data_IF_773761196005
#
_entry.id   IF_773761196005
#
_cell.length_a   1.000
_cell.length_b   1.000
_cell.length_c   1.000
_cell.angle_alpha   90.00
_cell.angle_beta   90.00
_cell.angle_gamma   90.00
#
_symmetry.space_group_name_H-M   'P 1'
#
loop_
_entity.id
_entity.type
_entity.pdbx_description
1 polymer ?
#
# COMPACT_ATOMS: atom_id res chain seq x y z
N UNK A 1 42.73 48.73 21.97
CA UNK A 1 42.18 47.48 22.45
C UNK A 1 42.30 46.54 21.49
N UNK A 2 42.92 45.21 21.69
CA UNK A 2 43.40 44.10 20.62
C UNK A 2 41.86 43.67 20.38
N UNK A 3 41.94 42.73 18.56
CA UNK A 3 40.67 42.28 18.49
C UNK A 3 40.45 41.13 19.26
N UNK A 4 39.14 40.73 19.52
CA UNK A 4 39.00 39.47 20.35
C UNK A 4 39.01 38.23 19.71
N UNK A 5 39.56 37.21 19.72
CA UNK A 5 39.44 35.56 18.66
C UNK A 5 38.58 35.57 18.50
N UNK A 6 37.56 35.04 17.38
CA UNK A 6 36.34 34.59 17.14
C UNK A 6 36.92 32.96 17.22
N UNK A 7 36.27 32.03 17.97
CA UNK A 7 36.28 30.80 18.27
C UNK A 7 35.51 30.07 16.97
N UNK A 8 36.27 29.69 15.93
CA UNK A 8 35.33 28.79 15.32
C UNK A 8 34.84 27.51 16.24
N UNK A 9 33.61 26.91 15.69
CA UNK A 9 33.09 26.03 16.33
C UNK A 9 33.62 24.57 15.59
N UNK A 10 34.26 23.70 17.09
CA UNK A 10 34.34 22.23 16.72
C UNK A 10 33.82 21.68 16.01
N UNK A 11 33.69 21.21 14.54
CA UNK A 11 32.65 20.22 14.21
C UNK A 11 33.19 18.92 15.02
N UNK A 12 32.20 18.12 15.32
CA UNK A 12 33.12 16.38 16.06
C UNK A 12 33.04 16.15 14.47
N UNK A 13 33.74 15.32 14.99
CA UNK A 13 34.17 14.13 13.46
C UNK A 13 32.71 13.39 14.18
N UNK A 14 32.41 13.16 12.58
CA UNK A 14 31.32 12.34 11.81
C UNK A 14 32.48 10.49 12.07
N UNK A 15 31.44 9.67 12.71
CA UNK A 15 32.53 8.26 12.28
C UNK A 15 32.59 7.54 11.02
N UNK A 16 33.28 7.38 10.44
CA UNK A 16 33.81 6.65 9.00
C UNK A 16 32.33 6.10 8.87
N UNK A 17 31.87 5.72 7.92
CA UNK A 17 31.24 4.92 7.15
C UNK A 17 31.43 3.48 7.78
N UNK A 18 32.48 3.42 7.45
CA UNK A 18 32.96 1.92 7.57
C UNK A 18 32.72 0.69 9.39
N UNK A 19 33.17 2.06 9.82
CA UNK A 19 33.25 1.98 11.59
C UNK A 19 31.51 1.44 11.92
N UNK A 20 30.39 2.17 11.34
CA UNK A 20 29.53 2.18 11.58
C UNK A 20 28.41 0.96 10.95
N UNK A 21 29.01 0.50 10.12
CA UNK A 21 29.16 -1.00 9.58
C UNK A 21 29.27 -2.12 10.67
N UNK A 22 30.59 -2.00 10.38
CA UNK A 22 31.44 -2.80 11.73
C UNK A 22 30.36 -2.94 12.92
N UNK A 23 30.14 -1.78 13.31
CA UNK A 23 29.25 -2.01 15.07
C UNK A 23 28.38 -2.51 14.15
N UNK A 24 27.15 -2.58 14.01
CA UNK A 24 26.30 -3.00 13.12
C UNK A 24 26.18 -3.94 13.25
N UNK A 25 27.08 -5.02 12.41
CA UNK A 25 27.22 -6.72 11.95
C UNK A 25 27.39 -6.96 13.69
N UNK A 26 28.29 -6.43 14.59
CA UNK A 26 28.66 -7.22 15.73
C UNK A 26 27.48 -6.78 16.54
N UNK A 27 27.14 -5.86 16.88
CA UNK A 27 25.44 -5.79 17.48
C UNK A 27 24.58 -6.85 17.00
N UNK A 28 24.19 -6.88 15.53
CA UNK A 28 22.91 -7.70 15.18
C UNK A 28 23.57 -8.89 15.18
N UNK A 29 24.55 -9.67 15.13
CA UNK A 29 25.38 -11.11 15.31
C UNK A 29 24.98 -11.65 16.83
N UNK A 30 25.48 -10.63 17.79
CA UNK A 30 25.40 -10.96 18.82
C UNK A 30 24.07 -11.52 19.85
N UNK A 31 23.09 -10.21 18.68
CA UNK A 31 21.42 -10.33 19.86
C UNK A 31 21.15 -11.67 18.83
N UNK A 32 21.07 -11.57 17.23
CA UNK A 32 20.71 -13.28 16.90
C UNK A 32 21.31 -14.67 17.24
N UNK A 33 22.60 -14.55 17.81
CA UNK A 33 22.85 -15.87 18.20
C UNK A 33 22.01 -16.12 19.35
N UNK A 34 22.08 -15.34 20.65
CA UNK A 34 21.44 -14.95 21.55
C UNK A 34 19.82 -15.28 21.49
N UNK A 35 19.55 -14.83 20.37
CA UNK A 35 17.66 -15.56 20.04
C UNK A 35 17.40 -16.69 19.26
N UNK A 36 18.59 -17.47 18.80
CA UNK A 36 18.73 -18.56 18.62
C UNK A 36 18.84 -19.94 19.56
N UNK A 37 19.95 -18.92 20.79
CA UNK A 37 20.11 -19.94 21.80
C UNK A 37 19.01 -19.70 22.44
N UNK A 38 18.08 -19.06 22.22
CA UNK A 38 16.69 -18.59 23.73
C UNK A 38 16.09 -18.98 23.05
N UNK A 39 15.64 -19.51 22.08
CA UNK A 39 14.14 -19.86 21.03
C UNK A 39 14.46 -21.08 20.36
N UNK A 40 15.42 -21.27 19.55
CA UNK A 40 15.66 -21.90 18.53
C UNK A 40 15.43 -21.63 17.11
N UNK A 41 15.88 -21.73 16.17
CA UNK A 41 15.59 -21.58 14.69
C UNK A 41 13.86 -21.42 14.31
N UNK A 42 13.37 -22.38 14.39
CA UNK A 42 12.29 -22.94 13.96
C UNK A 42 11.57 -22.16 14.64
N UNK A 43 11.54 -21.48 16.02
CA UNK A 43 10.88 -20.64 16.46
C UNK A 43 11.33 -19.34 16.29
N UNK A 44 11.80 -18.93 15.40
CA UNK A 44 12.22 -17.82 15.27
C UNK A 44 11.30 -16.98 14.01
N UNK A 45 10.09 -17.35 14.37
CA UNK A 45 8.71 -16.63 13.38
C UNK A 45 8.83 -15.29 13.57
N UNK A 46 8.83 -14.66 12.11
CA UNK A 46 8.62 -13.26 12.50
C UNK A 46 7.70 -12.61 11.65
N UNK A 47 6.97 -11.36 11.93
CA UNK A 47 5.87 -11.67 10.68
C UNK A 47 6.10 -11.07 9.53
N UNK A 48 5.26 -11.25 8.58
CA UNK A 48 5.13 -11.77 7.14
C UNK A 48 5.47 -10.12 6.74
N UNK A 49 4.69 -9.06 7.10
CA UNK A 49 5.13 -7.59 6.94
C UNK A 49 5.57 -6.83 8.48
N UNK A 50 6.24 -6.02 7.97
CA UNK A 50 7.18 -4.71 9.04
C UNK A 50 6.85 -3.39 8.45
N UNK A 51 5.49 -2.38 8.75
CA UNK A 51 5.54 -1.24 8.52
C UNK A 51 6.80 -0.24 9.77
N UNK A 52 7.35 0.22 9.06
CA UNK A 52 8.26 1.32 10.14
C UNK A 52 7.76 2.87 9.58
N UNK A 53 7.40 3.40 10.76
CA UNK A 53 6.16 4.45 10.49
C UNK A 53 7.27 5.80 11.50
N UNK A 54 7.99 6.36 9.95
CA UNK A 54 9.07 7.46 10.73
C UNK A 54 8.12 8.56 10.42
N UNK A 55 8.46 9.84 10.65
CA UNK A 55 8.22 11.44 10.43
C UNK A 55 8.74 12.08 11.74
N UNK A 56 8.78 13.34 11.11
CA UNK A 56 8.94 14.76 12.19
C UNK A 56 8.06 14.89 13.25
N UNK A 57 8.14 15.08 14.61
CA UNK A 57 7.77 15.52 15.60
C UNK A 57 6.98 16.37 15.28
N UNK A 58 5.43 16.07 15.62
CA UNK A 58 3.84 17.06 15.19
C UNK A 58 3.54 16.25 13.55
N UNK A 59 4.36 15.29 13.01
CA UNK A 59 3.75 14.79 12.09
C UNK A 59 2.36 13.84 11.86
N UNK A 60 1.70 13.85 13.12
CA UNK A 60 0.74 12.92 13.03
C UNK A 60 1.19 11.15 13.23
N UNK A 61 1.78 11.36 13.71
CA UNK A 61 2.06 9.56 13.89
C UNK A 61 1.08 8.93 14.65
N UNK A 62 0.78 9.01 15.93
CA UNK A 62 0.20 8.50 16.48
C UNK A 62 -1.27 8.44 16.24
N UNK A 63 -2.03 9.80 15.37
CA UNK A 63 -3.30 9.71 14.75
C UNK A 63 -2.98 8.82 13.75
N UNK A 64 -1.91 8.52 12.32
CA UNK A 64 -2.60 7.61 11.64
C UNK A 64 -1.96 5.92 11.73
N UNK A 65 -1.06 5.77 13.00
CA UNK A 65 -0.54 4.26 13.55
C UNK A 65 -1.90 3.87 13.45
N UNK A 66 -2.70 3.91 14.34
CA UNK A 66 -4.31 3.09 14.45
C UNK A 66 -4.97 3.11 13.21
N UNK A 67 -4.62 3.78 11.85
CA UNK A 67 -5.46 3.99 10.73
C UNK A 67 -4.59 3.43 10.14
N UNK A 68 -3.29 3.11 9.83
CA UNK A 68 -2.56 2.02 9.24
C UNK A 68 -2.75 0.77 9.26
N UNK A 69 -2.60 0.69 10.55
CA UNK A 69 -3.15 -0.77 11.43
C UNK A 69 -4.22 -1.69 10.97
N UNK A 70 -5.35 -0.48 10.89
CA UNK A 70 -6.90 -1.07 10.75
C UNK A 70 -6.99 -1.50 8.79
N UNK A 71 -6.67 -0.57 8.33
CA UNK A 71 -6.11 -0.48 6.60
C UNK A 71 -5.69 -1.59 6.32
N UNK A 72 -4.38 -2.38 7.24
CA UNK A 72 -3.89 -3.61 6.46
C UNK A 72 -3.99 -4.75 7.97
N UNK A 73 -5.37 -5.07 8.02
CA UNK A 73 -5.91 -5.67 8.90
C UNK A 73 -4.85 -6.03 10.01
N UNK A 74 -3.76 -5.19 10.71
CA UNK A 74 -2.74 -5.36 11.67
C UNK A 74 -3.89 -5.92 12.93
N UNK A 75 -3.64 -6.61 14.00
CA UNK A 75 -4.54 -6.71 15.00
C UNK A 75 -2.99 -5.67 16.19
N UNK A 76 -2.32 -6.65 16.33
CA UNK A 76 -1.43 -6.05 17.27
C UNK A 76 -1.63 -4.53 17.40
N UNK A 77 -0.79 -4.31 18.60
CA UNK A 77 -0.81 -3.16 19.03
C UNK A 77 1.10 -2.20 18.75
N UNK A 78 0.94 -1.38 17.69
CA UNK A 78 2.00 -0.83 17.56
C UNK A 78 3.30 -1.18 18.35
N UNK A 79 4.52 -1.40 17.95
CA UNK A 79 5.48 -1.43 18.65
C UNK A 79 6.30 0.22 18.60
N UNK A 80 5.55 0.26 20.11
CA UNK A 80 6.41 2.24 20.21
C UNK A 80 8.27 1.86 20.81
N UNK A 81 9.28 2.43 20.29
CA UNK A 81 10.05 2.56 20.61
C UNK A 81 10.24 2.93 21.86
N UNK A 82 9.95 4.17 22.07
CA UNK A 82 10.44 4.84 23.42
C UNK A 82 9.79 4.34 24.80
N UNK A 83 8.68 3.45 24.68
CA UNK A 83 7.90 2.43 25.56
C UNK A 83 9.09 1.46 25.98
N UNK A 84 9.55 0.73 24.91
CA UNK A 84 10.28 -0.17 24.90
C UNK A 84 11.66 0.10 26.00
N UNK A 85 12.12 1.08 25.78
CA UNK A 85 13.50 2.33 26.82
C UNK A 85 12.79 1.89 28.04
N UNK A 86 11.48 2.42 28.43
CA UNK A 86 10.56 2.02 30.06
C UNK A 86 10.31 1.00 30.16
N UNK A 87 10.78 -0.31 29.61
CA UNK A 87 10.65 -1.71 29.74
C UNK A 87 10.70 -2.01 31.13
N UNK A 88 10.55 -2.83 31.86
CA UNK A 88 11.69 -3.60 33.26
C UNK A 88 12.61 -3.99 32.63
N UNK A 89 13.04 -4.42 31.75
CA UNK A 89 14.16 -5.42 31.17
C UNK A 89 14.90 -3.94 31.13
N UNK A 90 14.68 -2.78 29.92
CA UNK A 90 15.24 -1.52 29.98
C UNK A 90 15.83 -0.81 31.23
N UNK A 91 14.83 -0.85 31.99
CA UNK A 91 14.98 -0.48 33.38
C UNK A 91 16.11 -1.09 34.36
N UNK A 92 16.16 -2.21 34.10
CA UNK A 92 16.88 -3.28 34.90
C UNK A 92 18.17 -2.88 34.31
N UNK A 93 18.39 -2.90 33.19
CA UNK A 93 19.85 -2.47 32.34
C UNK A 93 20.15 -0.89 32.74
N UNK A 94 19.12 -0.22 32.62
CA UNK A 94 19.62 1.72 33.55
C UNK A 94 20.16 1.32 34.70
N UNK A 95 19.50 0.47 35.56
CA UNK A 95 19.81 0.15 37.09
C UNK A 95 21.27 -0.36 37.56
N UNK A 96 21.82 -1.00 36.60
CA UNK A 96 22.90 -1.64 36.80
C UNK A 96 24.09 -0.52 35.97
N UNK A 97 23.68 0.22 35.54
CA UNK A 97 24.73 1.21 35.06
C UNK A 97 24.90 1.10 33.68
N UNK A 98 24.02 0.79 32.87
CA UNK A 98 24.31 0.57 31.48
C UNK A 98 23.52 1.79 30.85
N UNK A 99 23.98 1.75 29.57
CA UNK A 99 23.30 2.65 28.62
C UNK A 99 22.54 2.10 27.69
N UNK A 100 21.55 2.68 27.22
CA UNK A 100 20.49 1.82 26.89
C UNK A 100 20.79 2.50 25.24
N UNK A 101 21.61 0.92 24.23
CA UNK A 101 21.90 1.97 22.68
C UNK A 101 21.37 1.06 22.17
N UNK A 102 22.45 1.53 21.01
CA UNK A 102 21.38 0.36 19.30
C UNK A 102 21.46 -0.96 19.91
N UNK A 103 22.05 -1.71 20.57
CA UNK A 103 21.87 -3.32 21.13
C UNK A 103 20.84 -3.61 21.58
N UNK A 104 20.21 -2.63 22.89
CA UNK A 104 19.62 -2.69 23.73
C UNK A 104 18.61 -2.84 23.25
N UNK A 105 18.14 -1.52 22.19
CA UNK A 105 17.21 -1.40 21.47
C UNK A 105 16.79 -2.59 20.54
N UNK A 106 17.81 -2.84 19.73
CA UNK A 106 17.37 -4.06 18.44
C UNK A 106 17.03 -5.18 19.37
N UNK A 107 17.90 -5.30 20.59
CA UNK A 107 17.03 -6.96 21.17
C UNK A 107 15.98 -7.25 21.33
N UNK A 108 16.16 -5.75 22.19
CA UNK A 108 14.09 -6.06 23.25
C UNK A 108 13.17 -6.01 21.71
N UNK A 109 13.38 -5.11 20.36
CA UNK A 109 12.39 -4.96 19.65
C UNK A 109 12.25 -6.10 18.70
N UNK A 110 13.67 -6.52 18.02
CA UNK A 110 13.68 -8.37 17.48
C UNK A 110 13.05 -9.20 18.77
N UNK A 111 12.95 -9.56 19.74
CA UNK A 111 12.09 -10.12 21.13
C UNK A 111 10.35 -10.05 20.59
N UNK A 112 10.60 -8.44 20.86
CA UNK A 112 9.16 -8.33 20.73
C UNK A 112 8.29 -8.49 18.90
N UNK A 113 8.98 -8.35 18.25
CA UNK A 113 8.94 -9.32 16.75
C UNK A 113 8.66 -10.61 16.77
N UNK A 114 8.78 -11.38 17.72
CA UNK A 114 8.62 -12.78 18.32
C UNK A 114 7.04 -12.97 18.52
N UNK A 115 6.41 -12.10 18.60
CA UNK A 115 5.33 -12.27 19.86
C UNK A 115 4.04 -13.15 18.81
N UNK A 116 3.62 -13.90 19.47
CA UNK A 116 2.65 -14.15 18.37
C UNK A 116 1.48 -13.74 17.44
N UNK A 117 0.81 -12.43 18.80
CA UNK A 117 0.27 -10.90 18.29
C UNK A 117 0.78 -10.59 16.76
N UNK A 118 2.39 -10.72 16.70
CA UNK A 118 2.47 -10.02 15.44
C UNK A 118 2.75 -10.53 14.71
N UNK A 119 2.54 -11.66 14.81
CA UNK A 119 2.53 -12.63 13.32
C UNK A 119 2.11 -12.39 11.89
N UNK A 120 0.64 -11.48 12.12
CA UNK A 120 -0.05 -11.06 10.54
C UNK A 120 1.16 -9.69 9.98
N UNK A 121 1.27 -9.51 11.12
CA UNK A 121 2.37 -7.97 10.88
C UNK A 121 2.21 -6.75 11.95
N UNK A 122 3.98 -6.26 12.18
CA UNK A 122 4.08 -5.30 12.89
C UNK A 122 3.99 -3.79 12.33
N UNK A 123 3.57 -2.90 13.69
CA UNK A 123 4.00 -1.68 13.11
C UNK A 123 5.32 -1.24 13.78
N UNK A 124 6.43 -0.70 13.79
CA UNK A 124 7.16 0.11 14.40
C UNK A 124 7.18 1.45 14.28
N UNK A 125 7.08 2.08 15.53
CA UNK A 125 6.95 3.62 15.30
C UNK A 125 8.19 4.24 16.11
N UNK A 126 9.04 4.95 15.27
CA UNK A 126 10.26 5.38 16.02
C UNK A 126 11.36 4.35 15.80
N UNK A 127 11.29 3.34 14.89
CA UNK A 127 12.78 2.49 14.48
C UNK A 127 12.91 3.03 13.18
N UNK A 128 13.88 2.91 12.54
CA UNK A 128 15.18 3.24 13.04
C UNK A 128 15.12 4.64 13.24
N UNK A 129 16.29 5.24 14.53
CA UNK A 129 16.60 6.63 14.45
C UNK A 129 18.19 6.33 14.16
N UNK A 130 18.97 5.87 14.14
CA UNK A 130 20.31 5.68 13.85
C UNK A 130 20.64 4.57 12.42
N UNK A 131 21.94 5.15 12.15
CA UNK A 131 22.64 4.27 10.65
C UNK A 131 22.70 2.92 11.58
N UNK A 132 23.03 2.72 12.52
CA UNK A 132 23.81 1.36 13.17
C UNK A 132 22.17 0.49 13.11
N UNK A 133 21.11 1.32 13.74
CA UNK A 133 19.81 0.61 13.25
C UNK A 133 19.05 0.33 11.93
N UNK A 134 19.89 0.77 10.95
CA UNK A 134 19.59 1.08 9.78
C UNK A 134 20.00 -0.34 9.40
N UNK A 135 21.74 -0.13 9.52
CA UNK A 135 22.37 -1.61 8.58
C UNK A 135 21.50 -3.01 10.04
N UNK A 136 21.11 -2.79 11.03
CA UNK A 136 20.74 -3.88 11.66
C UNK A 136 19.01 -4.41 11.26
N UNK A 137 18.82 -3.52 10.56
CA UNK A 137 16.86 -4.20 9.74
C UNK A 137 17.63 -4.46 8.30
N UNK A 138 18.39 -4.58 8.08
CA UNK A 138 18.88 -4.91 6.42
C UNK A 138 19.19 -6.69 7.36
N UNK A 139 20.04 -6.56 8.18
CA UNK A 139 20.31 -7.52 8.86
C UNK A 139 19.32 -8.73 9.08
N UNK A 140 18.40 -7.95 9.84
CA UNK A 140 16.90 -8.86 10.35
C UNK A 140 16.45 -9.17 8.70
N UNK A 141 16.34 -8.63 7.74
CA UNK A 141 16.03 -8.92 6.53
C UNK A 141 16.69 -10.07 5.70
N UNK A 142 17.74 -10.05 5.85
CA UNK A 142 18.55 -10.74 5.24
C UNK A 142 18.34 -12.20 5.97
N UNK A 143 18.56 -12.25 7.31
CA UNK A 143 17.77 -13.42 8.21
C UNK A 143 16.81 -13.89 8.13
N UNK A 144 16.14 -13.37 7.95
CA UNK A 144 14.53 -13.63 7.62
C UNK A 144 14.09 -14.69 6.19
N UNK A 145 14.99 -13.68 5.02
CA UNK A 145 15.06 -14.61 3.92
C UNK A 145 16.17 -15.74 3.71
N UNK A 146 16.92 -15.78 4.62
CA UNK A 146 17.80 -17.06 5.15
C UNK A 146 16.91 -18.34 5.39
N UNK A 147 16.41 -17.64 6.72
CA UNK A 147 15.50 -19.04 7.50
C UNK A 147 14.46 -19.64 6.41
N UNK A 148 13.57 -18.45 5.79
CA UNK A 148 12.58 -18.64 4.63
C UNK A 148 13.37 -19.77 3.54
N UNK A 149 14.81 -19.77 3.17
CA UNK A 149 15.15 -20.64 2.08
C UNK A 149 15.68 -21.96 2.86
N UNK A 150 16.14 -21.97 4.03
CA UNK A 150 16.49 -23.32 4.84
C UNK A 150 15.53 -24.21 5.16
N UNK A 151 14.10 -23.31 5.79
CA UNK A 151 13.05 -24.06 5.66
C UNK A 151 11.79 -24.60 4.81
N UNK A 152 12.61 -24.40 3.26
CA UNK A 152 11.56 -24.43 2.47
C UNK A 152 10.86 -25.34 1.76
N UNK A 153 12.21 -26.51 2.17
CA UNK A 153 11.67 -28.04 2.37
C UNK A 153 11.01 -28.93 3.17
N UNK A 154 10.35 -28.26 4.37
CA UNK A 154 10.36 -28.51 5.55
C UNK A 154 8.77 -28.47 6.04
N UNK A 155 7.88 -29.11 6.46
CA UNK A 155 6.67 -28.97 6.87
C UNK A 155 6.73 -27.23 8.16
N UNK A 156 7.70 -27.21 8.16
CA UNK A 156 7.35 -25.54 8.69
C UNK A 156 7.46 -24.48 8.17
N UNK A 157 7.58 -24.59 6.83
CA UNK A 157 7.14 -23.63 5.29
C UNK A 157 6.48 -22.55 5.83
N UNK A 158 5.43 -22.89 6.40
CA UNK A 158 4.29 -22.45 6.14
C UNK A 158 4.51 -21.05 7.66
N UNK A 159 5.34 -21.48 8.08
CA UNK A 159 5.73 -19.88 9.14
C UNK A 159 6.89 -19.22 8.43
N UNK A 160 7.61 -19.23 7.69
CA UNK A 160 8.80 -18.46 7.38
C UNK A 160 8.36 -18.06 5.86
N UNK A 161 7.39 -16.98 5.94
CA UNK A 161 6.59 -15.83 4.72
C UNK A 161 7.94 -15.79 4.13
N UNK A 162 7.69 -14.67 3.22
CA UNK A 162 8.56 -13.45 2.26
C UNK A 162 8.36 -12.06 3.05
N UNK A 163 9.32 -11.80 3.84
CA UNK A 163 9.20 -10.69 4.62
C UNK A 163 8.61 -9.40 3.63
N UNK A 164 8.17 -8.97 4.14
CA UNK A 164 7.58 -7.43 3.55
C UNK A 164 7.81 -6.39 4.07
N UNK A 165 8.75 -5.27 3.63
CA UNK A 165 9.07 -3.98 4.74
C UNK A 165 8.70 -2.94 4.23
N UNK A 166 7.84 -2.02 4.90
CA UNK A 166 7.41 -0.71 4.47
C UNK A 166 8.15 0.38 5.17
N UNK A 167 8.75 1.09 4.40
CA UNK A 167 9.32 2.54 4.98
C UNK A 167 7.95 3.79 4.84
N UNK A 168 7.11 4.36 6.10
CA UNK A 168 6.39 4.78 5.70
C UNK A 168 6.91 6.38 6.58
N UNK A 169 7.01 7.72 5.98
CA UNK A 169 7.66 8.53 6.40
C UNK A 169 6.24 9.59 5.82
N UNK A 170 5.95 9.84 7.46
CA UNK A 170 5.02 11.55 7.32
C UNK A 170 5.92 12.43 7.18
N UNK A 171 5.96 13.03 6.30
CA UNK A 171 6.66 14.79 6.50
C UNK A 171 5.36 15.81 6.33
N UNK A 172 5.87 16.73 7.68
CA UNK A 172 5.61 17.89 7.74
C UNK A 172 6.99 18.73 7.55
N UNK A 173 6.99 20.29 7.37
CA UNK A 173 8.06 21.03 7.50
C UNK A 173 8.40 21.51 9.04
N UNK A 174 9.01 22.10 9.24
CA UNK A 174 9.58 22.66 10.79
C UNK A 174 8.77 23.62 11.24
N UNK A 175 8.52 24.72 10.44
CA UNK A 175 7.44 25.54 10.69
C UNK A 175 5.89 24.89 11.31
N UNK A 176 5.36 24.44 10.78
CA UNK A 176 4.03 23.20 11.11
C UNK A 176 4.65 22.41 11.97
N UNK A 177 5.42 21.29 12.23
CA UNK A 177 6.03 20.70 13.04
C UNK A 177 6.18 21.69 14.22
N UNK A 178 6.67 22.46 14.76
CA UNK A 178 6.70 23.29 15.85
C UNK A 178 5.13 23.65 16.33
N UNK A 179 4.58 24.44 15.13
CA UNK A 179 3.19 24.81 15.62
C UNK A 179 2.39 24.06 16.22
N UNK A 180 2.48 22.86 15.64
CA UNK A 180 1.71 21.47 15.75
C UNK A 180 1.92 20.74 17.31
N UNK A 181 3.53 20.73 17.72
CA UNK A 181 4.06 20.86 19.05
C UNK A 181 3.54 21.64 20.02
N UNK A 182 3.36 23.07 19.73
CA UNK A 182 2.74 23.89 20.70
C UNK A 182 1.59 24.00 20.81
N UNK A 183 0.97 23.87 20.10
CA UNK A 183 -1.04 23.80 19.63
C UNK A 183 -0.92 22.75 21.01
N UNK A 184 -0.39 21.40 20.24
CA UNK A 184 -0.69 20.22 21.48
C UNK A 184 -0.03 20.48 22.74
N UNK A 185 0.73 21.10 23.15
CA UNK A 185 0.99 21.53 24.53
C UNK A 185 -0.24 22.24 25.42
N UNK A 186 -0.82 23.45 24.43
CA UNK A 186 -1.88 24.31 25.07
C UNK A 186 -3.36 23.17 25.43
N UNK A 187 -3.33 22.15 24.28
CA UNK A 187 -4.34 21.09 24.50
C UNK A 187 -4.27 20.40 25.47
N UNK A 188 -3.09 20.12 26.18
CA UNK A 188 -2.45 18.98 27.19
C UNK A 188 -2.42 19.95 28.44
N UNK A 189 -2.28 21.39 28.54
CA UNK A 189 -2.44 21.93 29.42
C UNK A 189 -4.11 22.06 29.67
N UNK A 190 -5.15 22.63 28.97
CA UNK A 190 -6.12 22.73 29.17
C UNK A 190 -7.38 21.01 29.70
N UNK A 191 -6.96 20.35 28.67
CA UNK A 191 -6.92 18.74 29.23
C UNK A 191 -6.71 18.46 30.66
N UNK A 192 -5.68 19.20 31.22
CA UNK A 192 -5.11 18.63 32.30
C UNK A 192 -5.85 19.07 33.48
N UNK A 193 -5.90 20.75 33.28
CA UNK A 193 -6.50 21.45 33.97
C UNK A 193 -7.91 21.32 34.18
N UNK A 194 -8.65 21.22 33.28
CA UNK A 194 -10.14 20.14 33.72
C UNK A 194 -9.93 18.92 33.72
N UNK A 195 -9.37 17.92 33.86
CA UNK A 195 -8.62 16.81 35.02
C UNK A 195 -8.79 17.14 35.76
N UNK A 196 -7.83 18.07 36.33
CA UNK A 196 -7.74 18.39 37.79
C UNK A 196 -8.91 18.91 38.64
N UNK A 197 -9.57 19.81 37.75
CA UNK A 197 -11.09 20.35 38.33
C UNK A 197 -11.78 19.68 38.56
N UNK A 198 -12.84 18.56 37.42
CA UNK A 198 -13.34 17.75 38.04
C UNK A 198 -12.97 16.31 38.67
N UNK A 199 -12.05 16.17 38.61
CA UNK A 199 -11.81 14.68 39.21
C UNK A 199 -12.02 13.50 38.49
N UNK A 200 -12.07 14.21 36.52
CA UNK A 200 -12.68 12.44 36.42
C UNK A 200 -11.60 12.82 34.78
N UNK A 201 -11.09 11.56 34.72
CA UNK A 201 -10.19 11.54 33.24
C UNK A 201 -8.97 11.13 33.79
N UNK A 202 -7.36 11.01 32.78
CA UNK A 202 -6.66 10.47 33.23
C UNK A 202 -5.96 11.96 32.67
N UNK A 203 -4.49 12.43 33.19
CA UNK A 203 -3.68 13.50 32.81
C UNK A 203 -2.89 13.37 31.48
N UNK A 204 -2.74 13.85 30.78
CA UNK A 204 -2.04 13.79 30.06
C UNK A 204 -0.54 14.01 29.72
N UNK A 205 0.42 13.37 29.01
CA UNK A 205 1.60 13.62 29.04
C UNK A 205 2.25 15.31 29.14
N UNK A 206 2.84 15.49 29.79
CA UNK A 206 3.58 17.16 29.33
C UNK A 206 4.97 17.19 28.95
N UNK A 207 4.73 17.18 27.71
CA UNK A 207 6.45 17.46 26.82
C UNK A 207 7.23 18.61 27.03
N UNK A 208 8.39 18.72 27.43
CA UNK A 208 8.98 19.90 27.72
C UNK A 208 8.95 20.70 25.96
N UNK A 209 9.48 19.82 24.95
CA UNK A 209 9.00 20.24 23.63
C UNK A 209 7.80 21.49 23.31
N UNK A 210 6.50 20.70 24.08
CA UNK A 210 5.28 21.20 23.23
C UNK A 210 4.99 22.70 24.32
N UNK A 211 6.70 23.41 25.17
CA UNK A 211 6.02 24.36 25.58
C UNK A 211 7.01 25.59 24.95
N UNK A 212 8.04 25.09 24.65
CA UNK A 212 9.38 25.69 23.96
C UNK A 212 9.60 25.54 22.82
N UNK A 213 9.61 26.82 21.84
CA UNK A 213 9.80 26.83 20.99
C UNK A 213 11.56 26.40 20.43
N UNK A 214 12.21 26.67 21.15
CA UNK A 214 13.68 26.37 20.58
C UNK A 214 13.78 24.94 21.14
N UNK A 215 12.71 24.38 22.03
CA UNK A 215 13.22 22.43 21.94
C UNK A 215 12.68 21.92 21.06
N UNK A 216 11.57 22.77 20.54
CA UNK A 216 10.59 21.97 19.72
C UNK A 216 11.82 22.02 18.64
N UNK A 217 12.40 23.19 17.99
CA UNK A 217 13.16 23.54 16.80
C UNK A 217 14.01 22.26 17.39
N UNK A 218 14.91 22.76 18.38
CA UNK A 218 15.70 21.21 17.84
C UNK A 218 15.59 20.06 18.33
N UNK A 219 14.56 19.57 18.73
CA UNK A 219 14.09 18.43 17.73
C UNK A 219 13.74 17.71 16.83
N UNK A 220 13.08 18.64 16.09
CA UNK A 220 12.97 18.51 15.11
C UNK A 220 14.20 18.33 13.85
N UNK A 221 15.70 19.33 14.19
CA UNK A 221 16.33 19.32 14.01
C UNK A 221 17.51 18.29 13.93
N UNK A 222 17.23 17.36 15.20
CA UNK A 222 17.71 16.26 15.52
C UNK A 222 17.01 15.08 14.66
N UNK A 223 16.24 15.18 14.69
CA UNK A 223 15.06 14.21 13.48
C UNK A 223 15.22 14.61 11.95
N UNK A 224 15.47 15.41 11.12
CA UNK A 224 16.28 15.67 10.13
C UNK A 224 17.58 15.55 9.86
N UNK A 225 18.71 15.83 10.97
CA UNK A 225 20.06 15.42 10.64
C UNK A 225 20.79 14.16 10.68
N UNK A 226 19.66 12.97 11.85
CA UNK A 226 19.79 12.04 12.42
C UNK A 226 19.22 10.87 11.72
N UNK A 227 17.33 10.78 11.70
CA UNK A 227 16.98 9.97 11.67
C UNK A 227 16.46 10.12 10.24
N UNK A 228 16.12 11.29 9.66
CA UNK A 228 15.30 11.29 8.18
C UNK A 228 16.47 10.82 7.30
N UNK A 229 18.14 11.04 7.43
CA UNK A 229 19.06 10.81 6.34
C UNK A 229 19.22 9.01 6.76
N UNK A 230 18.91 8.37 7.87
CA UNK A 230 18.23 6.70 8.12
C UNK A 230 16.97 6.55 7.65
N UNK A 231 16.31 7.09 7.58
CA UNK A 231 15.05 6.46 6.82
C UNK A 231 15.12 6.55 5.17
N UNK A 232 15.69 7.65 4.51
CA UNK A 232 16.07 7.95 3.38
C UNK A 232 16.88 6.97 2.76
N UNK A 233 17.93 6.62 3.30
CA UNK A 233 19.00 5.35 2.78
C UNK A 233 18.35 4.05 2.78
N UNK A 234 16.58 3.66 3.25
CA UNK A 234 16.07 1.95 3.67
C UNK A 234 15.47 2.80 1.97
N UNK A 235 15.45 3.55 1.14
CA UNK A 235 14.41 3.41 -0.03
C UNK A 235 15.32 2.61 -1.00
N UNK A 236 16.21 2.22 -1.34
CA UNK A 236 16.94 1.78 -2.04
C UNK A 236 16.71 0.02 -2.19
N UNK A 237 16.43 -0.38 -0.66
CA UNK A 237 15.99 -1.70 -0.36
C UNK A 237 14.81 -2.49 -0.19
N UNK A 238 14.04 -1.31 0.78
CA UNK A 238 12.46 -1.50 0.70
C UNK A 238 11.47 -0.65 0.47
N UNK A 239 10.25 -1.21 -0.05
CA UNK A 239 8.87 -0.12 -0.28
C UNK A 239 8.98 1.03 0.68
N UNK A 240 9.45 2.56 0.10
CA UNK A 240 9.26 3.58 0.41
C UNK A 240 8.39 4.74 0.14
N UNK A 241 7.55 4.72 0.97
CA UNK A 241 6.20 5.27 1.05
C UNK A 241 7.13 7.12 1.68
N UNK A 242 6.50 8.27 1.21
CA UNK A 242 6.55 9.60 1.10
C UNK A 242 4.97 10.25 1.31
N UNK A 243 4.68 10.20 2.64
CA UNK A 243 3.12 11.14 2.49
C UNK A 243 3.62 12.53 3.03
N UNK A 244 2.93 13.58 2.36
CA UNK A 244 3.10 14.36 3.11
C UNK A 244 1.57 14.37 3.82
N UNK A 245 2.15 14.65 5.18
CA UNK A 245 1.11 15.07 6.38
C UNK A 245 0.91 16.45 6.57
N UNK A 246 1.25 17.79 5.94
CA UNK A 246 0.56 19.21 6.22
C UNK A 246 -0.51 19.31 5.80
N UNK A 247 -1.16 18.27 5.21
CA UNK A 247 -2.49 18.29 4.86
C UNK A 247 -3.47 18.34 5.72
N UNK A 248 -5.25 18.20 5.77
CA UNK A 248 -5.74 17.71 6.53
C UNK A 248 -5.82 16.44 6.77
N UNK A 249 -5.95 15.94 7.76
CA UNK A 249 -6.12 14.55 8.18
C UNK A 249 -6.83 13.64 7.34
N UNK A 250 -8.10 13.82 6.78
CA UNK A 250 -8.54 13.32 5.68
C UNK A 250 -7.93 13.33 4.30
N UNK A 251 -7.25 14.22 4.38
CA UNK A 251 -6.56 13.78 2.84
C UNK A 251 -5.14 13.19 3.13
N UNK A 252 -4.85 13.33 4.19
CA UNK A 252 -3.17 12.55 4.70
C UNK A 252 -3.73 11.49 4.75
N UNK A 253 -4.97 10.51 4.81
CA UNK A 253 -5.46 8.97 4.76
C UNK A 253 -5.82 8.70 3.61
N UNK A 254 -6.42 9.63 2.73
CA UNK A 254 -6.67 9.22 1.06
C UNK A 254 -5.03 8.65 0.50
N UNK A 255 -4.06 9.58 1.20
CA UNK A 255 -2.38 9.48 0.28
C UNK A 255 -2.24 8.30 1.03
N UNK A 256 -2.12 8.07 2.18
CA UNK A 256 -2.01 6.78 2.81
C UNK A 256 -2.28 5.43 1.66
N UNK A 257 -3.68 5.64 1.80
CA UNK A 257 -4.44 4.40 1.13
C UNK A 257 -3.78 3.98 -0.21
N UNK A 258 -3.76 5.46 -0.76
CA UNK A 258 -3.28 5.31 -2.25
C UNK A 258 -2.21 4.73 -3.02
N UNK A 259 -1.23 5.52 -1.62
CA UNK A 259 0.66 4.59 -1.64
C UNK A 259 0.70 3.25 -1.16
N UNK A 260 -0.20 2.97 -0.23
CA UNK A 260 -0.14 1.33 -0.16
C UNK A 260 -1.30 0.44 -1.22
N UNK A 261 -2.17 1.06 -1.56
CA UNK A 261 -2.91 0.40 -3.02
C UNK A 261 -2.34 0.03 -3.83
N UNK A 262 -1.14 0.83 -4.07
CA UNK A 262 -0.35 0.86 -5.30
C UNK A 262 0.66 -0.57 -5.71
N UNK A 263 0.88 -0.53 -4.01
CA UNK A 263 1.76 -1.76 -3.99
C UNK A 263 1.71 -2.92 -3.47
N UNK A 264 0.35 -2.93 -3.12
CA UNK A 264 -0.64 -4.25 -2.81
C UNK A 264 -0.42 -5.23 -4.27
N UNK A 265 -0.89 -4.10 -5.68
CA UNK A 265 -0.26 -5.21 -6.71
C UNK A 265 0.57 -5.83 -6.60
N UNK A 266 1.81 -5.57 -5.83
CA UNK A 266 3.19 -6.36 -6.25
C UNK A 266 3.66 -7.22 -4.66
N UNK A 267 2.96 -7.19 -4.00
CA UNK A 267 2.76 -8.14 -3.23
C UNK A 267 2.74 -9.70 -2.70
N UNK A 268 2.46 -9.79 -4.23
CA UNK A 268 2.10 -11.45 -4.55
C UNK A 268 3.71 -12.08 -4.38
N UNK A 269 3.48 -13.63 -4.11
CA UNK A 269 4.79 -14.36 -4.23
C UNK A 269 5.37 -14.17 -5.43
N UNK A 270 6.83 -14.51 -5.98
CA UNK A 270 7.26 -13.75 -7.08
C UNK A 270 6.48 -15.37 -7.63
N UNK A 271 6.55 -16.37 -7.68
CA UNK A 271 5.09 -17.36 -8.47
C UNK A 271 4.24 -16.89 -8.85
N UNK A 272 3.74 -16.25 -7.59
CA UNK A 272 2.67 -15.59 -8.33
C UNK A 272 2.39 -14.84 -9.02
N UNK A 273 3.49 -13.41 -8.18
CA UNK A 273 3.52 -12.28 -9.13
C UNK A 273 3.88 -12.79 -10.78
N UNK A 274 4.74 -13.85 -11.30
CA UNK A 274 5.12 -14.31 -12.72
C UNK A 274 3.90 -14.80 -13.51
N UNK A 275 3.39 -15.09 -12.64
CA UNK A 275 1.61 -15.36 -13.25
C UNK A 275 0.94 -14.24 -13.73
N UNK A 276 0.97 -13.83 -12.52
CA UNK A 276 -0.56 -12.40 -12.77
C UNK A 276 0.02 -11.63 -13.36
N UNK A 277 1.36 -10.67 -13.23
CA UNK A 277 1.31 -9.98 -14.54
C UNK A 277 1.48 -9.83 -15.81
N UNK A 278 1.52 -10.98 -16.51
CA UNK A 278 0.46 -11.44 -17.73
C UNK A 278 -0.41 -10.54 -18.31
N UNK A 279 -1.30 -10.02 -17.16
CA UNK A 279 -2.57 -9.89 -17.19
C UNK A 279 -2.32 -7.80 -16.63
N UNK A 280 -2.46 -7.15 -17.93
CA UNK A 280 -2.25 -5.74 -18.02
C UNK A 280 -3.64 -5.32 -16.20
N UNK A 281 -2.71 -4.26 -15.78
CA UNK A 281 -3.64 -3.37 -14.49
C UNK A 281 -4.63 -3.02 -14.96
N UNK A 282 -6.14 -2.58 -14.84
CA UNK A 282 -7.28 -1.98 -15.00
C UNK A 282 -6.73 -0.69 -14.98
N UNK A 283 -6.14 0.06 -13.96
CA UNK A 283 -5.70 1.27 -14.34
C UNK A 283 -4.73 1.96 -15.53
N UNK A 284 -4.04 0.33 -16.03
CA UNK A 284 -3.08 0.68 -17.39
C UNK A 284 -4.57 0.07 -18.35
N UNK A 285 -5.44 -0.60 -18.58
CA UNK A 285 -6.55 -0.49 -19.43
C UNK A 285 -6.99 0.62 -19.93
N UNK A 286 -7.17 2.01 -18.71
CA UNK A 286 -7.86 2.29 -18.86
C UNK A 286 -6.99 4.10 -19.34
N UNK A 287 -5.64 4.18 -19.04
CA UNK A 287 -4.91 4.93 -19.23
C UNK A 287 -4.91 5.12 -20.59
N UNK A 288 -4.81 4.32 -21.48
CA UNK A 288 -4.40 4.71 -22.55
C UNK A 288 -5.55 4.03 -23.57
N UNK A 289 -6.75 3.47 -23.15
CA UNK A 289 -8.24 3.10 -23.90
C UNK A 289 -8.44 3.64 -24.88
N UNK A 290 -8.18 5.19 -24.53
CA UNK A 290 -8.96 6.02 -25.87
C UNK A 290 -8.17 5.71 -27.12
N UNK A 291 -6.33 6.25 -27.19
CA UNK A 291 -5.87 6.27 -28.03
C UNK A 291 -5.74 4.37 -28.91
N UNK A 292 -5.66 4.23 -27.97
CA UNK A 292 -5.58 2.21 -28.66
C UNK A 292 -6.63 2.23 -29.21
N UNK A 293 -8.37 2.87 -28.70
CA UNK A 293 -9.35 2.45 -29.69
C UNK A 293 -9.61 3.28 -30.71
N UNK A 294 -8.79 4.43 -30.67
CA UNK A 294 -8.88 5.32 -32.21
C UNK A 294 -8.13 4.30 -32.84
N UNK A 295 -6.92 4.29 -32.58
CA UNK A 295 -5.77 3.10 -33.53
C UNK A 295 -6.75 1.83 -33.99
N UNK A 296 -7.10 1.25 -33.07
CA UNK A 296 -7.93 0.02 -33.38
C UNK A 296 -9.20 0.28 -34.63
N UNK A 297 -9.83 1.49 -34.57
CA UNK A 297 -10.94 2.07 -35.76
C UNK A 297 -10.24 2.09 -36.99
N UNK A 298 -9.03 3.09 -36.61
CA UNK A 298 -8.55 3.28 -38.04
C UNK A 298 -7.60 1.93 -38.61
N UNK A 299 -7.19 1.08 -37.51
CA UNK A 299 -6.63 0.12 -38.22
C UNK A 299 -7.74 -1.05 -38.74
N UNK A 300 -8.85 -1.04 -38.28
CA UNK A 300 -9.91 -2.08 -39.00
C UNK A 300 -10.10 -1.51 -40.46
N UNK A 301 -10.15 -0.15 -40.57
CA UNK A 301 -10.41 0.73 -41.33
C UNK A 301 -9.97 0.07 -42.98
N UNK A 302 -8.09 0.17 -42.42
CA UNK A 302 -7.02 -0.68 -43.78
C UNK A 302 -7.24 -1.71 -43.26
N UNK A 303 -7.22 -2.45 -42.81
CA UNK A 303 -6.87 -4.23 -42.60
C UNK A 303 -8.22 -4.92 -42.84
N UNK A 304 -9.55 -4.03 -42.89
CA UNK A 304 -10.41 -4.89 -43.03
C UNK A 304 -12.00 -4.01 -43.58
N UNK A 305 -11.98 -3.44 -44.91
CA UNK A 305 -12.60 -2.55 -45.03
C UNK A 305 -14.26 -2.86 -44.81
N UNK A 306 -14.29 -4.14 -45.32
CA UNK A 306 -15.63 -4.87 -45.79
C UNK A 306 -16.30 -5.26 -44.61
N UNK A 307 -15.63 -6.15 -43.88
CA UNK A 307 -16.27 -6.53 -42.37
C UNK A 307 -17.15 -5.09 -41.63
N UNK A 308 -15.70 -3.85 -41.53
CA UNK A 308 -15.93 -2.56 -40.85
C UNK A 308 -16.86 -2.24 -41.69
N UNK A 309 -17.40 -1.84 -42.95
CA UNK A 309 -18.71 -1.34 -43.42
C UNK A 309 -19.67 -2.48 -43.34
N UNK A 310 -19.66 -3.85 -43.28
CA UNK A 310 -20.95 -4.47 -42.85
C UNK A 310 -21.39 -4.23 -41.51
N UNK A 311 -20.80 -4.27 -40.38
CA UNK A 311 -20.91 -3.78 -39.55
C UNK A 311 -21.73 -2.42 -38.62
N UNK A 312 -20.95 -1.37 -39.54
CA UNK A 312 -21.62 -0.12 -40.09
C UNK A 312 -23.32 -0.20 -40.54
N UNK A 313 -23.01 -0.80 -41.51
CA UNK A 313 -24.63 -1.11 -42.02
C UNK A 313 -25.14 -1.80 -40.94
N UNK A 314 -25.27 -2.54 -40.35
CA UNK A 314 -25.79 -3.58 -39.49
C UNK A 314 -26.02 -2.11 -38.25
N UNK A 315 -25.12 -2.00 -37.98
CA UNK A 315 -25.94 -0.78 -36.74
C UNK A 315 -26.46 0.34 -37.19
N UNK A 316 -26.52 1.02 -38.25
CA UNK A 316 -27.50 1.81 -38.70
C UNK A 316 -28.62 1.46 -39.18
N UNK A 317 -28.96 0.13 -39.98
CA UNK A 317 -30.04 -0.47 -40.27
C UNK A 317 -30.95 -0.79 -39.21
N UNK A 318 -30.41 -1.90 -38.53
CA UNK A 318 -31.13 -2.46 -37.39
C UNK A 318 -31.05 -1.98 -36.56
N UNK A 319 -29.68 -1.63 -35.88
CA UNK A 319 -29.66 -1.70 -34.25
C UNK A 319 -30.03 0.10 -33.59
N UNK A 320 -29.67 1.18 -34.68
CA UNK A 320 -30.03 2.69 -34.39
C UNK A 320 -31.39 2.78 -33.87
N UNK A 321 -32.53 2.11 -35.10
CA UNK A 321 -34.06 2.02 -35.24
C UNK A 321 -34.41 1.62 -33.47
N UNK A 322 -33.76 0.36 -33.21
CA UNK A 322 -34.33 0.66 -32.05
C UNK A 322 -33.95 1.45 -30.64
N UNK A 323 -32.30 1.76 -31.06
CA UNK A 323 -31.59 2.74 -29.88
C UNK A 323 -32.40 3.64 -29.36
N UNK A 324 -32.78 4.18 -30.72
CA UNK A 324 -33.35 5.67 -30.51
C UNK A 324 -34.60 5.66 -30.49
N UNK A 325 -35.47 4.78 -30.24
CA UNK A 325 -36.84 4.43 -30.08
C UNK A 325 -36.73 4.20 -28.23
N UNK A 326 -35.71 4.07 -27.65
CA UNK A 326 -35.08 3.96 -26.12
C UNK A 326 -34.32 5.07 -25.72
N UNK A 327 -34.42 6.53 -26.67
CA UNK A 327 -34.03 7.62 -25.73
C UNK A 327 -34.08 8.06 -24.64
N UNK A 328 -35.10 7.37 -24.07
CA UNK A 328 -35.82 7.81 -22.77
C UNK A 328 -34.98 6.76 -21.43
N UNK A 329 -35.48 5.55 -22.30
CA UNK A 329 -34.49 4.19 -21.27
C UNK A 329 -33.24 4.73 -20.68
N UNK A 330 -32.46 5.21 -21.86
CA UNK A 330 -30.80 4.80 -22.18
C UNK A 330 -30.44 3.44 -22.42
N UNK A 331 -31.25 2.44 -22.32
CA UNK A 331 -30.92 0.64 -22.64
C UNK A 331 -31.75 0.72 -23.39
N UNK A 332 -30.97 -0.09 -24.72
CA UNK A 332 -31.58 -0.69 -25.53
C UNK A 332 -31.07 -2.41 -25.58
N UNK A 333 -31.92 -3.26 -25.41
CA UNK A 333 -31.50 -4.82 -25.51
C UNK A 333 -31.72 -5.27 -27.12
N UNK A 334 -31.37 -6.03 -28.12
CA UNK A 334 -31.56 -6.34 -29.61
C UNK A 334 -30.66 -7.53 -29.35
N UNK A 335 -31.61 -8.51 -30.13
CA UNK A 335 -30.95 -10.05 -30.41
C UNK A 335 -31.27 -10.25 -31.99
N UNK A 336 -29.47 -11.07 -32.36
CA UNK A 336 -29.67 -10.86 -33.71
C UNK A 336 -29.38 -12.23 -33.85
N UNK A 337 -29.60 -13.00 -35.27
CA UNK A 337 -28.94 -14.12 -35.77
C UNK A 337 -28.11 -14.09 -37.12
N UNK A 338 -27.72 -12.38 -37.38
CA UNK A 338 -27.02 -12.35 -38.56
C UNK A 338 -25.59 -13.03 -38.89
N UNK A 339 -25.09 -14.26 -39.84
CA UNK A 339 -24.20 -14.79 -39.97
C UNK A 339 -22.50 -13.68 -39.62
N UNK A 340 -22.79 -12.42 -40.23
CA UNK A 340 -21.79 -11.35 -39.73
C UNK A 340 -20.82 -11.66 -38.35
N UNK A 341 -22.01 -11.66 -36.98
CA UNK A 341 -21.27 -12.07 -35.97
C UNK A 341 -20.80 -13.50 -35.94
N UNK A 342 -20.64 -14.04 -36.04
CA UNK A 342 -19.59 -15.22 -36.07
C UNK A 342 -18.42 -14.80 -36.42
N UNK A 343 -18.07 -14.03 -37.03
CA UNK A 343 -16.97 -13.30 -36.89
C UNK A 343 -16.82 -12.82 -35.75
N UNK A 344 -15.64 -13.27 -34.73
CA UNK A 344 -15.22 -12.66 -33.72
C UNK A 344 -14.49 -10.83 -33.68
N UNK A 345 -13.93 -10.96 -35.28
CA UNK A 345 -13.82 -9.12 -34.73
C UNK A 345 -14.92 -8.29 -35.62
N UNK A 346 -16.02 -8.42 -36.10
CA UNK A 346 -17.34 -7.91 -36.42
C UNK A 346 -17.83 -7.74 -34.87
N UNK A 347 -17.88 -8.77 -33.96
CA UNK A 347 -18.13 -8.13 -32.33
C UNK A 347 -16.90 -6.93 -31.97
N UNK A 348 -15.90 -7.28 -32.16
CA UNK A 348 -14.94 -6.24 -31.36
C UNK A 348 -14.94 -5.15 -32.07
N UNK A 349 -15.17 -4.85 -33.82
CA UNK A 349 -15.13 -3.84 -34.24
C UNK A 349 -16.57 -3.08 -33.90
N UNK A 350 -17.79 -3.73 -33.86
CA UNK A 350 -19.03 -3.37 -33.10
C UNK A 350 -18.99 -2.40 -31.94
N UNK A 351 -18.60 -3.09 -30.39
CA UNK A 351 -18.16 -2.82 -29.30
C UNK A 351 -17.26 -1.76 -29.30
N UNK A 352 -16.26 -1.21 -30.85
CA UNK A 352 -15.33 -0.29 -30.14
C UNK A 352 -16.17 0.99 -31.15
N UNK A 353 -16.74 0.62 -32.42
CA UNK A 353 -17.62 1.65 -32.98
C UNK A 353 -18.32 2.40 -31.84
N UNK A 354 -19.57 1.54 -30.91
CA UNK A 354 -20.28 1.65 -30.01
C UNK A 354 -19.79 2.59 -28.85
N UNK A 355 -18.47 1.89 -28.53
CA UNK A 355 -17.53 2.89 -27.11
C UNK A 355 -17.01 4.54 -27.91
N UNK A 356 -17.12 4.55 -29.14
CA UNK A 356 -16.40 5.51 -29.51
C UNK A 356 -17.32 6.97 -29.68
N UNK A 357 -18.53 6.19 -30.10
CA UNK A 357 -19.92 6.95 -29.88
C UNK A 357 -20.66 7.26 -28.66
N UNK A 358 -19.84 7.03 -27.60
CA UNK A 358 -20.54 7.40 -26.21
C UNK A 358 -21.36 6.22 -25.93
N UNK A 359 -21.95 5.56 -26.62
CA UNK A 359 -22.42 4.08 -25.97
C UNK A 359 -21.82 2.89 -25.00
N UNK A 360 -21.78 2.51 -24.51
CA UNK A 360 -21.55 0.72 -23.49
C UNK A 360 -22.25 0.06 -24.45
N UNK A 361 -21.43 -0.77 -24.99
CA UNK A 361 -21.78 -2.34 -25.85
C UNK A 361 -21.46 -3.36 -24.90
N UNK A 362 -22.41 -4.45 -24.98
CA UNK A 362 -22.16 -5.94 -24.08
C UNK A 362 -22.43 -6.73 -25.30
N UNK A 363 -21.89 -7.92 -25.53
CA UNK A 363 -22.50 -9.06 -26.39
C UNK A 363 -23.14 -10.03 -25.27
N UNK A 364 -23.66 -10.74 -25.80
CA UNK A 364 -23.72 -12.39 -25.28
C UNK A 364 -24.11 -13.37 -26.31
N UNK A 365 -23.76 -14.61 -26.47
CA UNK A 365 -23.82 -15.68 -27.55
C UNK A 365 -24.45 -16.77 -26.31
N UNK A 366 -25.49 -16.78 -27.04
CA UNK A 366 -26.48 -17.48 -26.62
C UNK A 366 -26.97 -18.95 -27.76
N UNK A 367 -26.63 -20.44 -26.92
CA UNK A 367 -26.43 -21.42 -28.11
C UNK A 367 -28.11 -21.83 -27.80
N UNK A 368 -28.61 -22.18 -28.45
CA UNK A 368 -29.94 -22.69 -28.22
C UNK A 368 -29.99 -23.84 -28.93
N UNK A 369 -30.37 -25.16 -28.66
CA UNK A 369 -30.43 -26.51 -28.91
C UNK A 369 -32.36 -26.05 -29.22
N UNK A 370 -32.30 -26.69 -30.52
CA UNK A 370 -34.07 -26.66 -31.26
C UNK A 370 -33.96 -28.15 -31.62
N UNK A 371 -35.02 -28.94 -31.40
CA UNK A 371 -35.63 -30.18 -31.88
C UNK A 371 -36.14 -30.20 -32.78
N UNK A 372 -35.17 -31.57 -33.65
CA UNK A 372 -35.42 -30.78 -35.05
C UNK A 372 -36.32 -32.46 -35.70
N UNK A 373 -35.42 -33.26 -35.25
CA UNK A 373 -36.34 -35.16 -35.58
C UNK A 373 -35.78 -35.58 -33.91
N UNK A 374 -37.25 -36.37 -34.14
CA UNK A 374 -36.99 -37.31 -32.62
C UNK A 374 -37.17 -39.16 -33.13
N UNK A 375 -36.21 -39.49 -32.91
CA UNK A 375 -36.26 -41.26 -33.50
C UNK A 375 -37.12 -41.86 -32.68
N UNK A 376 -37.35 -42.71 -32.85
CA UNK A 376 -38.86 -43.56 -32.25
C UNK A 376 -38.35 -44.81 -32.05
N UNK A 377 -37.05 -44.98 -32.43
CA UNK A 377 -36.21 -46.21 -32.26
C UNK A 377 -35.58 -46.57 -31.14
N UNK A 378 -34.64 -45.03 -31.52
CA UNK A 378 -34.12 -45.35 -30.27
C UNK A 378 -34.06 -43.77 -28.83
N UNK A 379 -35.40 -43.41 -29.31
CA UNK A 379 -35.51 -42.24 -28.30
C UNK A 379 -35.30 -40.75 -28.04
N UNK A 380 -33.81 -41.21 -29.48
CA UNK A 380 -32.78 -39.84 -29.01
C UNK A 380 -33.91 -38.24 -30.20
N UNK A 381 -33.62 -37.56 -29.45
CA UNK A 381 -34.06 -36.42 -30.07
C UNK A 381 -32.58 -35.30 -30.58
N UNK A 382 -32.73 -35.48 -32.08
CA UNK A 382 -31.29 -34.68 -32.86
C UNK A 382 -32.32 -33.18 -33.04
N UNK A 383 -30.54 -32.34 -32.36
CA UNK A 383 -31.28 -30.62 -31.89
C UNK A 383 -30.32 -30.08 -33.01
N UNK A 384 -30.75 -29.07 -34.07
CA UNK A 384 -30.20 -28.33 -34.47
C UNK A 384 -29.51 -27.06 -33.32
N UNK A 385 -28.08 -26.58 -33.61
CA UNK A 385 -27.46 -25.57 -32.78
C UNK A 385 -27.91 -24.45 -33.57
N UNK A 386 -28.55 -23.77 -32.64
CA UNK A 386 -29.18 -21.66 -32.78
C UNK A 386 -28.25 -21.00 -32.30
N UNK A 387 -27.74 -19.99 -33.27
CA UNK A 387 -26.92 -19.21 -32.18
C UNK A 387 -27.40 -17.93 -32.39
N UNK A 388 -27.37 -17.52 -31.44
CA UNK A 388 -28.29 -15.76 -30.98
C UNK A 388 -27.71 -14.94 -30.30
N UNK A 389 -27.05 -14.34 -30.91
CA UNK A 389 -26.19 -12.91 -29.68
C UNK A 389 -27.01 -11.92 -29.79
N UNK A 390 -27.15 -11.56 -28.18
CA UNK A 390 -28.00 -10.46 -27.47
C UNK A 390 -26.79 -8.95 -27.53
N UNK A 391 -27.22 -7.87 -27.87
CA UNK A 391 -26.74 -6.80 -27.68
C UNK A 391 -27.09 -6.06 -26.80
N UNK A 392 -26.44 -5.63 -25.68
CA UNK A 392 -27.05 -4.43 -24.67
C UNK A 392 -26.34 -3.36 -24.79
N UNK A 393 -26.92 -2.29 -25.20
CA UNK A 393 -26.50 -1.10 -25.54
C UNK A 393 -27.02 -0.12 -24.25
N UNK A 394 -26.08 0.60 -23.59
CA UNK A 394 -26.65 1.59 -22.75
C UNK A 394 -25.78 3.35 -23.26
N UNK A 395 -26.69 3.88 -22.67
CA UNK A 395 -26.26 5.99 -22.88
C UNK A 395 -27.24 6.45 -22.16
N UNK A 396 -26.94 7.68 -21.87
CA UNK A 396 -26.95 8.47 -20.83
C UNK A 396 -28.77 8.74 -22.01
N UNK A 397 -29.60 8.25 -21.12
CA UNK A 397 -30.97 8.83 -21.34
C UNK A 397 -31.87 10.10 -21.31
N UNK A 398 -32.77 10.43 -21.87
CA UNK A 398 -33.27 11.99 -21.68
C UNK A 398 -34.33 12.05 -20.24
N UNK A 399 -34.11 12.93 -19.43
CA UNK A 399 -34.74 13.24 -18.61
C UNK A 399 -36.17 13.83 -18.86
N UNK A 400 -37.11 12.87 -18.84
CA UNK A 400 -38.61 13.34 -18.92
C UNK A 400 -38.75 14.82 -17.78
N UNK A 401 -38.80 15.79 -17.86
CA UNK A 401 -39.37 16.80 -17.24
C UNK A 401 -40.07 16.32 -16.26
N UNK A 402 -39.58 16.25 -14.88
CA UNK A 402 -40.08 16.46 -13.45
C UNK A 402 -40.54 17.78 -13.61
N UNK A 403 -42.54 17.45 -14.10
CA UNK A 403 -43.03 18.89 -13.54
C UNK A 403 -43.19 19.37 -11.74
#
# INVERSE_FOLDING_TARGET
MPPVPTETPALKPTAPADLEIKDAQLIFNQVWKKLEEDYGRENLRFPKELILLGGAPGAGKGTNTNFIRKLRGITAEPIVVSALLDSPEAQKLKSQGGMVGDREVVGILIRKLLEPEQQNGAILDGFPRTKVQVECLKLLFDEMMRLRMDFSETPEAFHFKQPIFHIMVLFVDEAESIARQLKRGQEVLAHNEEVRRSGLGELWEERATDFDTNLARNRYKVFKEKTYDALVSLKEIFHYHFINAQAPLELVQENIVRELEYQSSLELDPRTFDLLRKLPLASEIVRHARQDLVRRLDGYKVEKPEIMQAVVNFIEEKMMPIIVRHAISGRADINSEDKLFHDPQALAILIDIFSERGFQATVDLHHIEIPEKFDLQTGIIQCRKKKVFRFGIRFKGSEIRRG
#
